data_IF_044118779174
#
_entry.id   IF_044118779174
#
_cell.length_a   1.000
_cell.length_b   1.000
_cell.length_c   1.000
_cell.angle_alpha   90.00
_cell.angle_beta   90.00
_cell.angle_gamma   90.00
#
_symmetry.space_group_name_H-M   'P 1'
#
loop_
_entity.id
_entity.type
_entity.pdbx_description
1 polymer ?
#
# COMPACT_ATOMS: atom_id res chain seq x y z
N UNK A 1 8.96 -5.69 11.10
CA UNK A 1 8.96 -5.59 9.77
C UNK A 1 7.80 -6.27 9.21
N UNK A 2 7.30 -5.90 7.96
CA UNK A 2 5.66 -6.01 7.57
C UNK A 2 5.61 -7.61 7.46
N UNK A 3 6.42 -8.23 7.08
CA UNK A 3 6.13 -10.11 6.65
C UNK A 3 7.21 -10.41 6.13
N UNK A 4 7.27 -11.49 4.95
CA UNK A 4 7.97 -12.02 4.25
C UNK A 4 7.65 -11.45 2.99
N UNK A 5 8.72 -10.98 2.24
CA UNK A 5 8.39 -10.71 0.35
C UNK A 5 8.28 -11.78 -0.12
N UNK A 6 6.76 -12.11 -1.24
CA UNK A 6 6.68 -12.71 -1.56
C UNK A 6 6.45 -12.17 -3.27
N UNK A 7 6.56 -13.09 -4.43
CA UNK A 7 6.59 -12.91 -6.15
C UNK A 7 5.17 -12.58 -6.26
N UNK A 8 4.97 -11.94 -7.43
CA UNK A 8 3.31 -11.62 -7.42
C UNK A 8 2.93 -12.47 -8.85
N UNK A 9 3.47 -13.87 -8.75
CA UNK A 9 3.43 -14.42 -9.70
C UNK A 9 1.96 -15.53 -9.40
N UNK A 10 1.31 -15.36 -8.43
CA UNK A 10 0.27 -15.61 -7.84
C UNK A 10 -0.82 -15.02 -8.01
N UNK A 11 -0.48 -13.70 -7.85
CA UNK A 11 -1.50 -12.38 -8.38
C UNK A 11 -1.94 -12.12 -6.51
N UNK A 12 -1.17 -12.07 -5.17
CA UNK A 12 -1.64 -11.48 -4.07
C UNK A 12 -2.21 -10.29 -3.94
N UNK A 13 -3.22 -10.39 -3.65
CA UNK A 13 -3.91 -9.11 -3.52
C UNK A 13 -4.49 -8.49 -4.38
N UNK A 14 -4.19 -9.13 -5.91
CA UNK A 14 -5.03 -8.59 -7.40
C UNK A 14 -3.40 -7.79 -7.72
N UNK A 15 -2.17 -7.85 -7.31
CA UNK A 15 -1.01 -7.30 -7.74
C UNK A 15 -0.83 -7.99 -9.11
N UNK A 16 -0.44 -7.45 -10.01
CA UNK A 16 0.24 -8.21 -11.48
C UNK A 16 1.27 -8.32 -11.39
N UNK A 17 2.35 -9.50 -11.87
CA UNK A 17 3.46 -9.02 -12.39
C UNK A 17 3.78 -8.06 -13.26
N UNK A 18 4.78 -7.76 -13.69
CA UNK A 18 4.81 -6.53 -14.74
C UNK A 18 4.47 -5.30 -14.68
N UNK A 19 3.05 -5.17 -14.15
CA UNK A 19 2.14 -3.93 -14.13
C UNK A 19 2.31 -3.19 -12.50
N UNK A 20 2.62 -4.15 -11.70
CA UNK A 20 2.60 -3.43 -9.97
C UNK A 20 3.73 -4.06 -8.64
N UNK A 21 4.78 -4.65 -9.96
CA UNK A 21 5.66 -4.56 -9.23
C UNK A 21 6.83 -5.82 -9.81
N UNK A 22 7.88 -6.24 -8.96
CA UNK A 22 7.87 -7.48 -8.99
C UNK A 22 8.10 -7.95 -7.54
N UNK A 23 7.87 -8.07 -6.79
CA UNK A 23 7.30 -8.45 -5.02
C UNK A 23 6.24 -7.94 -4.61
N UNK A 24 5.59 -8.08 -3.65
CA UNK A 24 5.43 -7.60 -2.32
C UNK A 24 5.51 -8.14 -0.85
N UNK A 25 4.92 -7.82 0.31
CA UNK A 25 5.37 -8.49 1.40
C UNK A 25 3.58 -8.98 2.09
N UNK A 26 4.02 -9.95 2.39
CA UNK A 26 2.96 -11.17 3.12
C UNK A 26 3.20 -11.01 4.43
N UNK A 27 1.95 -11.17 5.69
CA UNK A 27 1.88 -11.47 6.69
C UNK A 27 0.82 -12.80 6.58
N UNK A 28 1.36 -13.91 7.34
CA UNK A 28 0.28 -15.20 7.73
C UNK A 28 0.61 -15.51 8.92
N UNK A 29 -0.45 -15.57 9.87
CA UNK A 29 -0.60 -16.71 11.02
C UNK A 29 -1.82 -17.49 10.86
N UNK A 30 -2.15 -18.44 12.07
CA UNK A 30 -2.76 -19.70 11.66
C UNK A 30 -4.37 -19.11 11.35
N UNK A 31 -4.35 -18.21 11.67
CA UNK A 31 -6.04 -17.76 10.83
C UNK A 31 -6.03 -16.45 10.38
N UNK A 32 -5.36 -15.60 10.13
CA UNK A 32 -4.99 -14.47 8.87
C UNK A 32 -4.10 -14.99 8.13
N UNK A 33 -4.11 -14.02 6.90
CA UNK A 33 -3.19 -13.69 5.97
C UNK A 33 -3.58 -12.18 5.09
N UNK A 34 -2.47 -10.90 5.51
CA UNK A 34 -2.00 -9.76 4.95
C UNK A 34 -1.09 -9.74 3.94
N UNK A 35 -2.30 -9.65 2.82
CA UNK A 35 -0.99 -8.99 1.46
C UNK A 35 -0.89 -7.35 1.91
N UNK A 36 0.39 -7.20 1.48
CA UNK A 36 0.25 -5.55 1.56
C UNK A 36 0.63 -5.26 -0.15
N UNK A 37 -0.51 -3.67 -0.08
CA UNK A 37 0.10 -3.11 -1.73
C UNK A 37 0.81 -1.94 -1.21
N UNK A 38 2.17 -2.35 -1.57
CA UNK A 38 3.13 -1.36 -0.83
C UNK A 38 3.40 0.03 -2.43
N UNK A 39 2.67 1.20 -2.39
CA UNK A 39 2.96 1.79 -3.73
C UNK A 39 4.17 2.15 -4.23
N UNK A 40 5.18 1.97 -3.37
CA UNK A 40 6.66 2.65 -3.59
C UNK A 40 7.05 1.53 -4.33
N UNK A 41 6.96 0.36 -4.19
CA UNK A 41 7.21 -1.11 -4.68
C UNK A 41 6.75 -1.43 -6.74
N UNK A 42 5.44 -0.57 -6.36
CA UNK A 42 4.73 -0.33 -7.70
C UNK A 42 5.36 0.64 -8.92
N UNK A 43 5.65 0.35 -10.14
CA UNK A 43 6.55 1.18 -10.87
C UNK A 43 5.23 2.39 -11.09
N UNK A 44 5.59 3.87 -11.61
CA UNK A 44 4.88 4.82 -12.03
C UNK A 44 4.51 4.80 -13.37
N UNK A 45 3.31 4.68 -13.84
CA UNK A 45 3.82 5.01 -15.43
C UNK A 45 3.38 5.96 -15.70
N UNK A 46 5.06 6.45 -17.01
CA UNK A 46 4.94 7.93 -17.56
C UNK A 46 4.08 9.07 -18.19
N UNK A 47 3.10 8.02 -18.53
CA UNK A 47 1.53 8.75 -19.06
C UNK A 47 0.21 8.62 -17.56
N UNK A 48 1.00 8.82 -16.25
CA UNK A 48 -0.18 8.62 -15.12
C UNK A 48 0.38 9.17 -14.19
N UNK A 49 0.88 10.66 -14.47
CA UNK A 49 1.39 11.80 -13.52
C UNK A 49 0.92 12.12 -11.93
N UNK A 50 -0.54 11.92 -11.89
CA UNK A 50 -1.79 11.23 -10.90
C UNK A 50 -1.47 10.17 -10.21
N UNK A 51 -0.71 8.99 -10.43
CA UNK A 51 -1.05 7.81 -9.77
C UNK A 51 -2.10 6.85 -9.98
N UNK A 52 -3.43 7.37 -10.86
CA UNK A 52 -4.21 7.12 -10.76
C UNK A 52 -4.80 5.10 -11.20
N UNK A 53 -3.62 4.82 -11.95
CA UNK A 53 -3.38 3.04 -11.41
C UNK A 53 -3.24 2.52 -10.01
N UNK A 54 -2.26 2.91 -9.64
CA UNK A 54 -2.27 2.69 -7.63
C UNK A 54 -3.04 2.94 -7.42
N UNK A 55 -3.76 4.12 -7.34
CA UNK A 55 -4.79 4.81 -6.16
C UNK A 55 -6.12 3.80 -6.86
N UNK A 56 -6.59 3.42 -7.64
CA UNK A 56 -7.67 2.38 -8.07
C UNK A 56 -7.62 1.22 -7.36
N UNK A 57 -6.25 0.27 -7.10
CA UNK A 57 -6.27 -0.29 -5.98
C UNK A 57 -5.95 -0.48 -5.10
N UNK A 58 -5.13 0.56 -4.57
CA UNK A 58 -5.37 1.17 -3.10
C UNK A 58 -6.73 1.84 -2.18
N UNK A 59 -6.92 2.82 -3.50
CA UNK A 59 -8.63 3.10 -2.54
C UNK A 59 -9.44 2.36 -2.40
N UNK A 60 -9.47 1.10 -2.98
CA UNK A 60 -10.80 0.10 -2.49
C UNK A 60 -10.46 -0.62 -1.26
N UNK A 61 -9.17 -0.76 -0.50
CA UNK A 61 -9.17 -1.23 0.77
C UNK A 61 -10.01 -0.73 1.97
N UNK A 62 -10.03 -1.09 2.56
CA UNK A 62 -10.97 -0.51 3.99
C UNK A 62 -9.89 0.28 5.01
N UNK A 63 -8.45 -0.45 4.93
CA UNK A 63 -7.47 0.02 6.07
C UNK A 63 -6.07 0.76 4.87
N UNK A 64 -5.84 1.68 5.61
CA UNK A 64 -4.47 2.41 4.97
C UNK A 64 -3.73 2.50 6.30
N UNK A 65 -2.41 1.64 6.06
CA UNK A 65 -1.70 2.33 6.67
C UNK A 65 -0.65 3.62 5.46
N UNK A 66 -0.23 4.59 6.90
CA UNK A 66 0.15 6.11 5.49
C UNK A 66 1.53 6.36 6.51
N UNK A 67 2.66 6.36 5.87
CA UNK A 67 4.02 6.60 6.60
C UNK A 67 3.89 8.30 5.96
N UNK A 68 3.74 9.31 6.48
CA UNK A 68 3.58 10.94 6.40
C UNK A 68 5.07 11.50 6.81
N UNK A 69 6.08 11.58 5.79
CA UNK A 69 7.26 12.39 6.11
C UNK A 69 6.89 14.01 5.84
N UNK A 70 5.86 14.14 5.40
CA UNK A 70 5.37 15.71 4.77
C UNK A 70 5.40 17.16 5.91
N UNK A 71 5.62 16.56 7.11
CA UNK A 71 5.47 17.48 8.50
C UNK A 71 4.32 18.33 8.61
N UNK A 72 3.13 17.80 7.50
CA UNK A 72 1.43 18.48 7.51
C UNK A 72 1.16 17.40 7.67
N UNK A 73 -0.29 17.86 8.65
CA UNK A 73 -1.06 16.71 9.25
C UNK A 73 -1.47 16.18 7.72
N UNK A 74 -1.72 14.58 8.10
CA UNK A 74 -2.51 13.77 7.29
C UNK A 74 -4.01 14.31 7.17
N UNK A 75 -4.79 14.13 6.19
CA UNK A 75 -6.10 14.57 5.85
C UNK A 75 -6.39 13.08 5.32
N UNK A 76 -7.55 12.44 5.75
CA UNK A 76 -8.20 11.34 5.03
C UNK A 76 -8.78 12.21 4.03
N UNK A 77 -9.17 11.17 2.63
CA UNK A 77 -9.25 11.40 1.85
C UNK A 77 -8.28 11.99 0.70
N UNK A 78 -7.08 12.01 1.08
CA UNK A 78 -6.26 13.19 0.52
C UNK A 78 -5.88 11.50 -0.91
N UNK A 79 -5.12 10.71 -0.79
CA UNK A 79 -4.97 9.59 -0.88
C UNK A 79 -5.82 8.31 -0.51
N UNK A 80 -6.30 8.01 0.37
CA UNK A 80 -7.20 6.75 0.60
C UNK A 80 -9.14 7.57 0.16
N UNK A 81 -9.13 6.49 -0.98
CA UNK A 81 -10.57 7.20 -1.56
C UNK A 81 -11.66 6.59 -0.74
N UNK A 82 -13.01 7.14 -1.54
CA UNK A 82 -14.23 7.16 -0.36
C UNK A 82 -14.42 5.86 0.17
N UNK A 83 -13.39 4.64 -0.06
CA UNK A 83 -14.04 3.45 0.91
C UNK A 83 -13.06 3.40 2.19
N UNK A 84 -12.11 4.34 2.04
CA UNK A 84 -10.94 3.97 3.61
C UNK A 84 -11.93 4.75 4.28
N UNK A 85 -11.87 3.38 5.51
CA UNK A 85 -12.74 4.05 6.76
C UNK A 85 -11.76 4.38 7.80
N UNK A 86 -9.91 3.95 8.04
CA UNK A 86 -9.10 4.00 8.92
C UNK A 86 -7.65 4.31 7.85
N UNK A 87 -6.76 5.35 8.86
CA UNK A 87 -5.62 5.76 8.42
C UNK A 87 -4.80 6.13 9.54
N UNK A 88 -3.54 5.14 9.46
CA UNK A 88 -2.83 5.00 10.45
C UNK A 88 -1.50 5.92 9.97
N UNK A 89 -1.60 6.81 10.75
CA UNK A 89 -0.17 7.56 10.31
C UNK A 89 1.03 7.28 11.04
N UNK A 90 2.09 6.76 10.66
CA UNK A 90 3.69 6.61 11.30
C UNK A 90 4.12 8.23 10.96
N UNK A 91 5.02 8.77 11.89
CA UNK A 91 5.98 10.04 11.60
C UNK A 91 7.37 9.18 12.28
N UNK A 92 8.39 9.34 11.61
CA UNK A 92 9.41 8.99 12.09
C UNK A 92 10.69 10.39 11.47
N UNK A 93 11.60 10.40 12.19
CA UNK A 93 12.12 11.55 12.21
C UNK A 93 13.01 11.91 11.16
N UNK A 94 13.75 10.76 10.41
CA UNK A 94 14.76 10.39 9.50
C UNK A 94 14.77 9.15 8.95
N UNK A 95 14.05 9.58 7.27
CA UNK A 95 14.82 8.54 6.30
C UNK A 95 13.76 8.46 5.16
N UNK A 96 14.21 9.53 3.81
CA UNK A 96 13.40 9.28 2.82
C UNK A 96 12.88 8.13 2.53
N UNK A 97 11.79 8.41 2.74
CA UNK A 97 10.59 7.22 1.59
C UNK A 97 9.39 7.79 1.30
N UNK A 98 8.97 7.60 -0.05
CA UNK A 98 7.46 7.99 -0.43
C UNK A 98 6.61 7.17 0.67
N UNK A 99 5.29 7.46 0.54
CA UNK A 99 4.13 6.94 1.33
C UNK A 99 4.11 5.30 1.26
N UNK A 100 4.27 4.70 2.20
CA UNK A 100 3.73 3.49 2.05
C UNK A 100 2.81 2.87 2.60
N UNK A 101 1.58 2.33 1.78
CA UNK A 101 0.30 2.17 2.28
C UNK A 101 -0.01 0.29 2.30
N UNK A 102 -0.31 0.43 3.36
CA UNK A 102 -0.53 -1.28 3.74
C UNK A 102 -1.58 -1.49 4.36
N UNK A 103 -2.40 -3.01 4.15
CA UNK A 103 -3.32 -3.58 4.30
C UNK A 103 -3.36 -4.44 5.24
N UNK A 104 -4.30 -5.23 5.95
CA UNK A 104 -4.62 -6.37 6.98
C UNK A 104 -5.94 -6.75 6.36
N UNK A 105 -5.94 -8.36 5.92
CA UNK A 105 -7.21 -8.98 5.52
C UNK A 105 -7.69 -9.71 6.88
N UNK A 106 -8.83 -10.02 7.86
CA UNK A 106 -9.01 -10.88 8.11
C UNK A 106 -10.51 -11.63 7.47
N UNK A 107 -10.53 -12.67 7.31
CA UNK A 107 -11.60 -13.51 6.99
C UNK A 107 -12.61 -12.87 6.54
#
# INVERSE_FOLDING_TARGET
>A
LLGTPIPLDKHPGGLLPGKHGSYTYEYQDELSKITFLVATLMPQAENDPHCNMKKKLIANNFVSIVFNESGAPFKLGSVCGQFAHVALEASNFCLCFNLVLLFFCSE
#
